data_IF_953736714465
#
_entry.id   IF_953736714465
#
_cell.length_a   1.000
_cell.length_b   1.000
_cell.length_c   1.000
_cell.angle_alpha   90.00
_cell.angle_beta   90.00
_cell.angle_gamma   90.00
#
_symmetry.space_group_name_H-M   'P 1'
#
loop_
_entity.id
_entity.type
_entity.pdbx_description
1 polymer ?
#
# COMPACT_ATOMS: atom_id res chain seq x y z
N UNK A 1 -3.75 -6.55 -13.37
CA UNK A 1 -3.27 -5.05 -14.23
C UNK A 1 -3.71 -3.62 -13.25
N UNK A 2 -2.95 -2.73 -12.91
CA UNK A 2 -3.44 -1.89 -11.94
C UNK A 2 -4.36 -0.89 -12.49
N UNK A 3 -5.76 -0.36 -12.30
CA UNK A 3 -6.49 0.66 -13.14
C UNK A 3 -6.57 1.32 -12.86
N UNK A 4 -5.97 1.86 -11.92
CA UNK A 4 -5.67 3.26 -11.20
C UNK A 4 -5.10 3.45 -9.78
N UNK A 5 -4.13 4.41 -9.31
CA UNK A 5 -3.66 4.85 -8.29
C UNK A 5 -3.90 6.07 -7.76
N UNK A 6 -4.07 6.09 -6.10
CA UNK A 6 -3.98 7.37 -5.93
C UNK A 6 -3.77 7.61 -4.82
N UNK A 7 -3.05 8.72 -4.17
CA UNK A 7 -1.89 9.09 -3.19
C UNK A 7 -2.68 10.27 -1.97
N UNK A 8 -2.94 9.21 -1.02
CA UNK A 8 -3.42 10.50 0.24
C UNK A 8 -1.84 11.05 1.20
N UNK A 9 -1.98 12.19 1.64
CA UNK A 9 -1.10 11.98 2.67
C UNK A 9 -2.04 13.19 3.46
N UNK A 10 -1.07 12.88 5.12
CA UNK A 10 -1.41 13.57 5.88
C UNK A 10 0.06 13.87 6.49
N UNK A 11 -0.31 14.62 7.55
CA UNK A 11 1.37 14.63 8.68
C UNK A 11 2.08 13.74 9.35
N UNK A 12 1.52 12.29 9.17
CA UNK A 12 2.51 11.52 9.62
C UNK A 12 1.42 10.29 8.68
N UNK A 13 0.52 10.39 7.70
CA UNK A 13 0.64 9.14 7.09
C UNK A 13 0.26 9.45 5.47
N UNK A 14 1.06 8.47 4.77
CA UNK A 14 0.18 8.33 3.60
C UNK A 14 -0.63 6.83 3.30
N UNK A 15 -1.53 7.21 2.56
CA UNK A 15 -2.33 6.59 1.86
C UNK A 15 -2.17 5.75 0.27
N UNK A 16 -1.81 4.58 0.06
CA UNK A 16 -2.09 4.44 -1.47
C UNK A 16 -2.75 3.36 -1.96
N UNK A 17 -3.81 3.84 -2.84
CA UNK A 17 -5.28 3.09 -2.82
C UNK A 17 -4.75 2.86 -4.27
N UNK A 18 -4.62 1.45 -4.55
CA UNK A 18 -4.20 0.96 -5.92
C UNK A 18 -5.60 0.01 -6.63
N UNK A 19 -6.16 0.68 -7.26
CA UNK A 19 -7.45 -0.57 -7.77
C UNK A 19 -7.32 -1.22 -8.66
N UNK A 20 -7.56 -2.59 -9.13
CA UNK A 20 -7.48 -3.32 -10.17
C UNK A 20 -9.20 -4.29 -10.63
N UNK A 21 -9.37 -4.41 -11.14
CA UNK A 21 -10.71 -4.78 -11.65
C UNK A 21 -10.23 -6.49 -12.09
N UNK A 22 -9.17 -6.99 -11.84
CA UNK A 22 -8.65 -8.29 -12.64
C UNK A 22 -8.52 -8.75 -10.67
N UNK A 23 -8.21 -8.30 -9.51
CA UNK A 23 -7.62 -8.86 -8.08
C UNK A 23 -8.81 -9.11 -7.39
N UNK A 24 -9.09 -10.29 -6.40
CA UNK A 24 -10.03 -10.51 -6.19
C UNK A 24 -9.14 -11.02 -4.65
N UNK A 25 -9.64 -11.27 -3.83
CA UNK A 25 -9.15 -11.80 -2.18
C UNK A 25 -7.75 -13.26 -2.23
N UNK A 26 -8.53 -13.95 -3.38
CA UNK A 26 -7.34 -15.21 -3.52
C UNK A 26 -6.47 -14.90 -4.34
N UNK A 27 -6.24 -14.20 -5.31
CA UNK A 27 -4.95 -13.52 -6.23
C UNK A 27 -4.45 -12.75 -5.41
N UNK A 28 -4.74 -12.02 -4.64
CA UNK A 28 -3.95 -11.15 -3.81
C UNK A 28 -2.97 -11.63 -2.70
N UNK A 29 -3.88 -12.21 -2.22
CA UNK A 29 -3.08 -13.41 -1.06
C UNK A 29 -1.99 -14.25 -1.33
N UNK A 30 -2.26 -14.87 -3.29
CA UNK A 30 -1.21 -15.83 -3.77
C UNK A 30 0.16 -14.59 -4.10
N UNK A 31 -0.58 -13.47 -4.54
CA UNK A 31 1.24 -12.06 -4.72
C UNK A 31 1.45 -12.03 -3.79
N UNK A 32 1.09 -11.61 -2.21
CA UNK A 32 1.33 -11.28 -1.62
C UNK A 32 2.44 -12.59 -0.73
N UNK A 33 1.79 -13.62 -0.83
CA UNK A 33 2.73 -14.91 -0.72
C UNK A 33 4.03 -15.21 -1.54
N UNK A 34 4.24 -14.55 -2.66
CA UNK A 34 4.71 -14.75 -4.27
C UNK A 34 6.29 -13.52 -4.05
N UNK A 35 5.37 -12.85 -3.54
CA UNK A 35 6.67 -11.46 -3.67
C UNK A 35 6.12 -10.54 -2.20
N UNK A 36 6.11 -10.89 -1.17
CA UNK A 36 5.87 -10.08 0.46
C UNK A 36 6.88 -9.19 0.38
N UNK A 37 8.21 -10.30 0.48
CA UNK A 37 9.26 -9.63 1.18
C UNK A 37 9.94 -8.21 0.16
N UNK A 38 9.45 -8.06 -1.07
CA UNK A 38 9.74 -6.82 -1.87
C UNK A 38 8.51 -5.80 -1.62
N UNK A 39 7.21 -6.35 -1.22
CA UNK A 39 6.47 -5.25 -0.66
C UNK A 39 6.77 -4.76 0.60
N UNK A 40 7.61 -5.31 1.15
CA UNK A 40 7.97 -5.04 2.54
C UNK A 40 8.97 -3.62 2.26
N UNK A 41 9.94 -4.19 1.23
CA UNK A 41 11.33 -3.43 1.32
C UNK A 41 10.54 -2.11 0.89
N UNK A 42 10.24 -2.20 -0.31
CA UNK A 42 8.93 -0.59 -1.14
C UNK A 42 8.65 -0.09 0.17
N UNK A 43 7.38 -0.90 1.08
CA UNK A 43 7.44 -0.22 2.53
C UNK A 43 8.05 0.26 3.38
N UNK A 44 9.04 -0.20 3.74
CA UNK A 44 10.11 0.35 4.59
C UNK A 44 11.26 1.21 3.39
N UNK A 45 11.25 1.68 2.97
CA UNK A 45 12.23 2.71 1.82
C UNK A 45 10.87 3.86 1.64
N UNK A 46 9.67 3.69 1.59
CA UNK A 46 9.28 4.93 1.58
C UNK A 46 8.89 4.91 3.07
N UNK A 47 8.69 4.35 4.08
CA UNK A 47 8.74 5.13 5.74
C UNK A 47 10.00 5.38 6.09
N UNK A 48 11.32 4.97 5.31
CA UNK A 48 12.91 5.76 5.90
C UNK A 48 12.74 7.32 4.93
N UNK A 49 11.89 7.17 3.58
CA UNK A 49 12.00 8.61 2.96
C UNK A 49 11.22 9.71 3.50
N UNK A 50 10.17 8.94 4.58
CA UNK A 50 9.08 10.02 5.16
C UNK A 50 10.09 10.58 6.73
N UNK A 51 11.02 9.48 7.23
CA UNK A 51 11.88 9.50 8.61
C UNK A 51 12.70 10.98 8.14
N UNK A 52 13.07 10.51 6.65
CA UNK A 52 14.34 11.73 6.93
C UNK A 52 13.93 12.91 6.03
N UNK A 53 12.34 12.70 5.88
CA UNK A 53 11.67 14.18 5.69
C UNK A 53 11.40 15.41 6.94
N UNK A 54 11.57 14.38 7.98
CA UNK A 54 11.33 14.31 9.47
C UNK A 54 10.18 14.60 9.99
N UNK A 55 8.92 13.31 9.55
CA UNK A 55 7.65 13.22 10.20
C UNK A 55 8.28 12.09 10.82
N UNK A 56 7.72 11.93 12.15
CA UNK A 56 8.60 11.65 13.26
C UNK A 56 7.93 10.26 13.56
N UNK A 57 6.56 10.25 13.16
CA UNK A 57 5.79 9.24 13.31
C UNK A 57 5.17 8.25 11.99
N UNK A 58 6.58 8.08 11.07
CA UNK A 58 5.57 7.39 9.79
C UNK A 58 4.82 6.36 9.60
N UNK A 59 4.14 6.59 8.81
CA UNK A 59 2.99 5.47 8.34
C UNK A 59 2.58 5.63 7.04
N UNK A 60 2.50 4.37 6.47
CA UNK A 60 2.36 3.76 5.02
C UNK A 60 0.83 2.89 4.55
N UNK A 61 -0.08 3.45 4.22
CA UNK A 61 -0.89 2.20 4.32
C UNK A 61 -0.71 1.96 2.98
N UNK A 62 -1.59 0.87 2.22
CA UNK A 62 -1.87 0.27 1.01
C UNK A 62 -3.01 -0.10 0.96
N UNK A 63 -4.25 0.07 0.27
CA UNK A 63 -5.41 -0.30 -0.37
C UNK A 63 -4.97 -0.82 -1.61
N UNK A 64 -5.67 -2.26 -1.68
CA UNK A 64 -5.81 -2.86 -2.78
C UNK A 64 -7.51 -2.97 -2.97
N UNK A 65 -8.18 -2.24 -3.74
CA UNK A 65 -9.45 -2.55 -4.26
C UNK A 65 -9.98 -2.90 -5.57
N UNK A 66 -10.83 -3.31 -5.51
CA UNK A 66 -11.63 -3.70 -6.67
C UNK A 66 -12.09 -2.42 -7.51
N UNK A 67 -13.09 -2.57 -8.46
CA UNK A 67 -13.31 -1.79 -10.22
C UNK A 67 -14.92 -0.63 -9.51
N UNK A 68 -15.20 -1.36 -8.02
CA UNK A 68 -16.48 -0.69 -7.51
C UNK A 68 -16.22 -0.07 -6.20
N UNK A 69 -14.35 0.06 -5.92
CA UNK A 69 -13.69 0.77 -5.00
C UNK A 69 -14.02 -0.06 -3.89
N UNK A 70 -14.53 -1.39 -3.67
CA UNK A 70 -14.37 -2.51 -2.42
C UNK A 70 -12.40 -2.67 -2.31
N UNK A 71 -12.62 -2.54 -0.96
CA UNK A 71 -11.34 -2.64 -0.28
C UNK A 71 -11.56 -4.52 0.12
N UNK A 72 -10.48 -4.99 -1.45
CA UNK A 72 -10.12 -6.38 -0.97
C UNK A 72 -9.06 -6.54 -0.09
N UNK A 73 -8.13 -5.50 0.16
CA UNK A 73 -7.00 -6.25 1.13
C UNK A 73 -6.30 -4.46 1.09
N UNK A 74 -6.16 -4.71 2.62
CA UNK A 74 -5.59 -2.92 3.21
C UNK A 74 -4.01 -3.76 3.81
N UNK A 75 -3.05 -3.14 3.34
CA UNK A 75 -1.61 -3.48 3.66
C UNK A 75 -1.50 -1.99 4.84
N UNK A 76 -0.74 -2.26 6.04
CA UNK A 76 -0.23 -1.54 6.87
C UNK A 76 1.51 -1.52 7.16
N UNK A 77 1.81 -0.05 7.52
CA UNK A 77 3.45 -0.31 7.84
C UNK A 77 3.35 0.54 8.66
N UNK A 78 4.30 0.80 9.07
CA UNK A 78 4.82 1.83 10.73
C UNK A 78 6.15 1.72 11.10
N UNK A 79 6.93 2.62 10.96
CA UNK A 79 8.16 2.81 11.34
C UNK A 79 9.02 2.68 12.13
#
# INVERSE_FOLDING_TARGET
MISSAKATSTDSKVTYTLESSKLNKATVGALLLASGDQVEEVADKVLDSMKKAGVAQPKLQVDLTDDKGNVIKTMNYSA
#
